data_IF_208906831093
#
_entry.id   IF_208906831093
#
_cell.length_a   1.000
_cell.length_b   1.000
_cell.length_c   1.000
_cell.angle_alpha   90.00
_cell.angle_beta   90.00
_cell.angle_gamma   90.00
#
_symmetry.space_group_name_H-M   'P 1'
#
loop_
_entity.id
_entity.type
_entity.pdbx_description
1 polymer ?
#
# COMPACT_ATOMS: atom_id res chain seq x y z
N UNK A 1 -12.05 -17.31 13.76
CA UNK A 1 -10.35 -16.75 13.04
C UNK A 1 -9.48 -17.92 13.35
N UNK A 2 -8.30 -18.34 14.58
CA UNK A 2 -7.78 -19.42 14.79
C UNK A 2 -8.44 -20.74 14.72
N UNK A 3 -9.54 -20.73 14.95
CA UNK A 3 -10.16 -22.92 14.25
C UNK A 3 -9.79 -22.73 12.91
N UNK A 4 -10.18 -21.66 11.79
CA UNK A 4 -10.72 -21.75 10.34
C UNK A 4 -8.97 -21.01 9.76
N UNK A 5 -7.87 -20.78 10.41
CA UNK A 5 -7.11 -20.21 9.80
C UNK A 5 -7.11 -18.50 9.35
N UNK A 6 -8.33 -18.19 9.51
CA UNK A 6 -8.53 -16.87 9.37
C UNK A 6 -8.00 -15.55 9.90
N UNK A 7 -7.61 -14.50 9.08
CA UNK A 7 -6.94 -13.68 9.93
C UNK A 7 -7.53 -12.31 10.49
N UNK A 8 -8.81 -11.77 9.68
CA UNK A 8 -9.52 -11.16 10.21
C UNK A 8 -11.62 -12.07 9.55
N UNK A 9 -12.91 -11.56 10.72
CA UNK A 9 -13.54 -11.74 10.71
C UNK A 9 -14.55 -10.53 10.50
N UNK A 10 -15.36 -11.28 9.54
CA UNK A 10 -16.62 -9.35 8.91
C UNK A 10 -17.63 -9.69 9.55
N UNK A 11 -18.14 -8.56 10.71
CA UNK A 11 -19.38 -8.17 11.18
C UNK A 11 -20.61 -8.22 10.51
N UNK A 12 -21.64 -8.95 10.20
CA UNK A 12 -22.55 -8.52 9.60
C UNK A 12 -23.90 -8.38 10.13
N UNK A 13 -24.65 -7.55 10.02
CA UNK A 13 -26.69 -7.37 10.52
C UNK A 13 -27.47 -8.18 9.27
N UNK A 14 -28.04 -9.03 9.38
CA UNK A 14 -29.09 -9.12 8.45
C UNK A 14 -28.15 -9.37 6.69
N UNK A 15 -26.98 -9.88 7.10
CA UNK A 15 -25.94 -10.09 5.68
C UNK A 15 -25.12 -8.69 5.23
N UNK A 16 -25.87 -8.05 5.76
CA UNK A 16 -25.27 -6.41 5.25
C UNK A 16 -23.59 -6.09 6.59
N UNK A 17 -23.00 -5.32 5.75
CA UNK A 17 -21.57 -5.10 6.30
C UNK A 17 -21.55 -4.16 7.67
N UNK A 18 -21.34 -4.70 8.50
CA UNK A 18 -21.61 -3.43 9.67
C UNK A 18 -20.17 -3.36 10.52
N UNK A 19 -19.20 -4.25 10.29
CA UNK A 19 -18.01 -4.03 10.90
C UNK A 19 -16.92 -5.03 10.58
N UNK A 20 -15.83 -5.24 10.55
CA UNK A 20 -14.51 -6.31 10.48
C UNK A 20 -13.59 -6.26 11.63
N UNK A 21 -13.35 -7.10 12.22
CA UNK A 21 -11.96 -7.52 13.23
C UNK A 21 -11.09 -8.13 12.90
N UNK A 22 -9.54 -7.77 12.80
CA UNK A 22 -8.90 -8.08 12.61
C UNK A 22 -8.11 -8.79 13.93
N UNK A 23 -6.93 -9.88 13.33
CA UNK A 23 -5.82 -10.49 14.41
C UNK A 23 -5.05 -9.37 15.33
N UNK A 24 -4.88 -7.92 14.57
CA UNK A 24 -4.15 -6.80 14.80
C UNK A 24 -5.20 -6.10 16.13
N UNK A 25 -6.86 -6.28 15.68
CA UNK A 25 -7.68 -5.47 16.59
C UNK A 25 -7.71 -6.28 17.80
N UNK A 26 -7.35 -7.71 17.58
CA UNK A 26 -7.23 -8.40 18.53
C UNK A 26 -6.26 -8.77 19.31
N UNK A 27 -5.18 -8.02 19.10
CA UNK A 27 -4.01 -8.09 19.92
C UNK A 27 -3.95 -6.69 20.44
N UNK A 28 -4.54 -5.67 19.80
CA UNK A 28 -4.22 -4.09 20.22
C UNK A 28 -5.12 -3.55 21.08
N UNK A 29 -6.64 -4.19 20.97
CA UNK A 29 -7.92 -3.68 21.65
C UNK A 29 -8.17 -4.53 22.76
N UNK A 30 -8.52 -6.02 22.42
CA UNK A 30 -8.23 -6.59 23.37
C UNK A 30 -7.17 -7.10 24.75
N UNK A 31 -6.01 -7.64 23.62
CA UNK A 31 -5.18 -7.87 24.71
C UNK A 31 -4.39 -6.80 25.57
N UNK A 32 -4.21 -5.81 25.12
CA UNK A 32 -3.41 -4.85 25.50
C UNK A 32 -3.80 -4.07 26.14
N UNK A 33 -5.00 -4.05 26.38
CA UNK A 33 -5.90 -3.24 26.82
C UNK A 33 -6.97 -3.90 27.73
N UNK A 34 -6.48 -4.87 28.15
CA UNK A 34 -7.14 -5.88 29.18
C UNK A 34 -8.71 -5.81 29.02
N UNK A 35 -9.26 -6.11 27.75
CA UNK A 35 -10.74 -6.11 27.31
C UNK A 35 -11.41 -6.73 27.66
N UNK A 36 -12.97 -6.53 28.19
CA UNK A 36 -13.23 -7.66 28.92
C UNK A 36 -14.10 -8.31 27.53
N UNK A 37 -13.88 -10.03 27.40
CA UNK A 37 -13.96 -10.70 26.29
C UNK A 37 -15.62 -10.78 26.45
N UNK A 38 -16.56 -10.71 27.19
CA UNK A 38 -17.47 -10.58 27.01
C UNK A 38 -18.57 -9.87 26.55
N UNK A 39 -17.97 -8.82 26.53
CA UNK A 39 -18.69 -7.41 26.04
C UNK A 39 -18.69 -8.11 24.08
N UNK A 40 -19.70 -6.99 22.97
CA UNK A 40 -19.77 -7.02 22.13
C UNK A 40 -18.65 -7.16 21.23
N UNK A 41 -18.96 -7.51 20.21
CA UNK A 41 -17.95 -7.29 18.92
C UNK A 41 -17.79 -5.96 18.44
N UNK A 42 -18.64 -5.18 18.60
CA UNK A 42 -18.83 -3.75 18.24
C UNK A 42 -18.05 -2.51 18.97
N UNK A 43 -17.78 -3.43 20.47
CA UNK A 43 -16.87 -2.23 20.74
C UNK A 43 -15.36 -2.70 20.73
N UNK A 44 -14.97 -3.24 19.81
CA UNK A 44 -13.54 -3.78 19.17
C UNK A 44 -13.38 -3.87 17.43
N UNK A 45 -14.89 -3.58 16.62
CA UNK A 45 -14.47 -3.69 15.10
C UNK A 45 -14.09 -2.44 14.88
N UNK A 46 -13.47 -2.41 13.72
CA UNK A 46 -13.55 -1.26 12.75
C UNK A 46 -15.25 -1.15 12.22
N UNK A 47 -15.73 -0.31 12.54
CA UNK A 47 -17.07 0.54 12.13
C UNK A 47 -17.07 0.81 10.48
N UNK A 48 -17.57 1.01 9.48
CA UNK A 48 -17.80 0.99 8.12
C UNK A 48 -16.14 0.47 7.52
N UNK A 49 -15.71 -0.26 7.45
CA UNK A 49 -13.97 -0.86 6.90
C UNK A 49 -14.60 -0.39 5.01
N UNK A 50 -13.02 -0.15 4.41
CA UNK A 50 -13.21 -0.27 3.09
C UNK A 50 -13.47 -1.40 2.30
N UNK A 51 -14.44 -1.54 1.53
CA UNK A 51 -14.97 -2.11 0.29
C UNK A 51 -15.08 -1.84 -0.43
N UNK A 52 -15.08 -3.26 -2.16
CA UNK A 52 -15.28 -2.79 -3.08
C UNK A 52 -16.29 -3.81 -3.53
N UNK A 53 -17.06 -2.65 -4.36
CA UNK A 53 -18.06 -3.80 -5.13
C UNK A 53 -18.15 -4.80 -6.36
N UNK A 54 -18.73 -5.71 -6.33
CA UNK A 54 -18.57 -7.31 -7.32
C UNK A 54 -17.82 -6.92 -8.83
N UNK A 55 -18.20 -5.57 -8.94
CA UNK A 55 -18.23 -5.25 -10.48
C UNK A 55 -16.95 -4.41 -10.97
N UNK A 56 -16.35 -4.07 -9.18
CA UNK A 56 -15.23 -3.39 -9.39
C UNK A 56 -14.00 -4.18 -10.24
N UNK A 57 -13.01 -3.44 -10.91
CA UNK A 57 -11.88 -3.82 -11.11
C UNK A 57 -11.08 -4.35 -10.21
N UNK A 58 -10.51 -5.87 -9.93
CA UNK A 58 -9.51 -6.22 -8.84
C UNK A 58 -8.31 -4.96 -8.53
N UNK A 59 -7.80 -4.40 -9.43
CA UNK A 59 -7.10 -2.94 -9.12
C UNK A 59 -7.85 -1.70 -8.61
N UNK A 60 -8.87 -1.89 -8.14
CA UNK A 60 -9.52 -0.90 -7.16
C UNK A 60 -9.06 -1.45 -5.85
N UNK A 61 -9.74 -3.01 -5.33
CA UNK A 61 -9.17 -3.71 -4.17
C UNK A 61 -7.79 -3.60 -3.94
N UNK A 62 -6.51 -3.33 -4.66
CA UNK A 62 -5.51 -3.28 -4.84
C UNK A 62 -4.75 -1.71 -4.18
N UNK A 63 -5.71 -0.96 -4.91
CA UNK A 63 -4.96 0.63 -4.53
C UNK A 63 -5.78 0.64 -2.80
N UNK A 64 -6.78 0.08 -2.43
CA UNK A 64 -7.13 0.50 -1.43
C UNK A 64 -6.55 0.19 -0.43
N UNK A 65 -5.91 -1.40 -0.42
CA UNK A 65 -5.19 -1.90 0.71
C UNK A 65 -3.41 -1.14 0.06
N UNK A 66 -3.34 -0.65 -0.57
CA UNK A 66 -2.12 0.56 -0.18
C UNK A 66 -2.11 1.77 -0.03
N UNK A 67 -2.98 2.34 -0.42
CA UNK A 67 -4.07 3.35 0.06
C UNK A 67 -4.13 3.80 1.64
N UNK A 68 -4.61 2.66 2.47
CA UNK A 68 -4.83 2.24 3.65
C UNK A 68 -4.31 1.74 4.42
N UNK A 69 -3.50 1.13 4.01
CA UNK A 69 -2.39 0.08 4.48
C UNK A 69 -2.87 -0.92 5.00
N UNK A 70 -4.22 -1.84 4.41
CA UNK A 70 -5.43 -2.39 5.08
C UNK A 70 -4.81 -3.88 3.85
N UNK A 71 -5.29 -5.66 4.32
CA UNK A 71 -5.11 -6.48 3.82
C UNK A 71 -6.08 -7.32 3.57
N UNK A 72 -7.36 -6.48 4.13
CA UNK A 72 -8.16 -7.66 3.87
C UNK A 72 -9.30 -6.82 3.58
N UNK A 73 -10.03 -6.56 2.35
CA UNK A 73 -11.35 -5.85 1.66
C UNK A 73 -12.12 -6.86 1.52
N UNK A 74 -13.27 -6.52 2.27
CA UNK A 74 -14.46 -7.02 1.77
C UNK A 74 -15.42 -7.24 0.34
N UNK A 75 -16.28 -7.54 -0.33
CA UNK A 75 -16.51 -7.73 -1.41
C UNK A 75 -18.21 -7.40 -1.30
N UNK A 76 -18.79 -6.47 -1.77
CA UNK A 76 -20.51 -6.50 -1.49
C UNK A 76 -21.01 -6.49 -2.71
N UNK A 77 -22.20 -7.36 -2.74
CA UNK A 77 -22.89 -7.22 -4.06
C UNK A 77 -23.83 -5.76 -4.33
N UNK A 78 -24.94 -5.26 -5.06
CA UNK A 78 -25.40 -4.50 -5.43
C UNK A 78 -26.29 -4.02 -4.22
N UNK A 79 -26.69 -5.12 -3.38
CA UNK A 79 -27.44 -4.65 -2.74
C UNK A 79 -26.66 -4.73 -1.16
N UNK A 80 -25.19 -4.65 -0.85
CA UNK A 80 -24.87 -4.13 -0.02
C UNK A 80 -24.72 -5.38 1.20
N UNK A 81 -25.00 -6.55 0.25
CA UNK A 81 -24.58 -7.81 1.00
C UNK A 81 -23.07 -8.33 0.88
N UNK A 82 -22.30 -9.16 1.98
CA UNK A 82 -21.38 -9.63 1.65
C UNK A 82 -21.48 -10.81 0.79
N UNK A 83 -20.47 -10.32 -0.26
CA UNK A 83 -20.41 -11.54 -1.01
C UNK A 83 -18.83 -13.15 -0.52
N UNK A 84 -17.98 -12.00 -0.19
CA UNK A 84 -16.56 -12.35 0.34
C UNK A 84 -15.58 -11.87 0.84
N UNK A 85 -14.19 -12.38 0.47
CA UNK A 85 -13.29 -11.03 1.14
C UNK A 85 -12.42 -11.36 0.44
N UNK A 86 -11.52 -9.94 -0.17
CA UNK A 86 -10.32 -10.07 -0.91
C UNK A 86 -9.43 -10.06 -0.19
N UNK A 87 -7.98 -11.27 -0.35
CA UNK A 87 -6.81 -10.67 0.70
C UNK A 87 -5.77 -10.91 -0.64
N UNK A 88 -4.24 -10.58 -0.18
CA UNK A 88 -3.28 -10.43 -0.75
C UNK A 88 -2.76 -12.20 -1.59
N UNK A 89 -3.45 -12.95 -0.45
CA UNK A 89 -2.92 -14.30 -0.71
C UNK A 89 -3.97 -15.03 -2.22
N UNK A 90 -4.94 -14.36 -1.89
CA UNK A 90 -6.03 -15.01 -2.87
C UNK A 90 -6.06 -14.36 -4.17
N UNK A 91 -5.52 -12.71 -4.43
CA UNK A 91 -5.18 -12.53 -5.04
C UNK A 91 -4.24 -12.96 -6.17
N UNK A 92 -3.41 -13.16 -5.08
CA UNK A 92 -2.17 -14.27 -6.33
C UNK A 92 -2.57 -15.61 -5.98
N UNK A 93 -3.06 -16.31 -5.68
CA UNK A 93 -3.67 -17.95 -5.99
C UNK A 93 -4.66 -17.69 -7.12
N UNK A 94 -5.07 -16.54 -7.70
CA UNK A 94 -6.49 -16.75 -8.65
C UNK A 94 -5.80 -15.68 -10.06
N UNK A 95 -4.77 -14.69 -9.79
CA UNK A 95 -4.81 -14.26 -10.70
C UNK A 95 -3.20 -13.39 -11.12
N UNK A 96 -2.45 -14.44 -10.35
CA UNK A 96 -0.90 -14.19 -10.36
C UNK A 96 -0.36 -13.28 -10.34
N UNK A 97 -0.91 -12.49 -9.79
CA UNK A 97 -0.40 -10.98 -9.06
C UNK A 97 0.98 -10.65 -8.45
N UNK A 98 2.07 -10.81 -8.94
CA UNK A 98 3.79 -10.90 -8.90
C UNK A 98 3.90 -9.43 -8.25
N UNK A 99 3.16 -8.57 -8.51
CA UNK A 99 3.11 -6.85 -8.13
C UNK A 99 2.64 -6.88 -6.77
N UNK A 100 1.95 -7.32 -5.70
CA UNK A 100 1.23 -7.38 -4.82
C UNK A 100 3.02 -8.02 -4.10
N UNK A 101 3.29 -8.94 -4.07
CA UNK A 101 4.26 -9.72 -3.16
C UNK A 101 5.41 -8.35 -3.35
N UNK A 102 5.79 -7.88 -4.63
CA UNK A 102 6.87 -7.04 -4.67
C UNK A 102 7.15 -6.25 -4.01
N UNK A 103 5.24 -5.41 -3.88
CA UNK A 103 5.20 -4.19 -3.15
C UNK A 103 5.78 -4.77 -1.76
N UNK A 104 4.95 -5.85 -1.20
CA UNK A 104 5.63 -5.90 0.36
C UNK A 104 6.88 -6.60 0.63
N UNK A 105 7.32 -6.50 -0.46
CA UNK A 105 9.47 -7.23 -0.16
C UNK A 105 9.80 -5.93 -0.28
N UNK A 106 9.41 -4.72 -1.08
CA UNK A 106 9.79 -3.00 -0.94
C UNK A 106 9.91 -3.27 0.55
N UNK A 107 8.44 -3.03 0.96
CA UNK A 107 8.18 -2.75 2.41
C UNK A 107 9.00 -3.18 3.44
N UNK A 108 9.65 -4.43 3.19
CA UNK A 108 10.44 -4.53 4.40
C UNK A 108 11.83 -4.36 4.03
N UNK A 109 12.33 -3.89 3.20
CA UNK A 109 13.89 -3.84 2.79
C UNK A 109 14.12 -2.98 3.66
N UNK A 110 15.09 -2.75 4.24
CA UNK A 110 16.23 -1.92 5.01
C UNK A 110 17.46 -1.20 4.56
N UNK A 111 17.34 -1.33 3.39
CA UNK A 111 18.86 -0.80 3.07
C UNK A 111 18.51 -0.44 1.01
N UNK A 112 19.37 0.37 0.46
CA UNK A 112 19.44 0.96 -0.61
C UNK A 112 19.53 -0.99 -1.43
N UNK A 113 20.71 -1.09 -0.81
CA UNK A 113 21.26 -2.36 -1.55
C UNK A 113 20.40 -3.33 -1.97
N UNK A 114 19.48 -3.71 -0.94
CA UNK A 114 18.15 -4.40 -0.91
C UNK A 114 17.20 -3.98 -1.59
N UNK A 115 16.80 -2.68 -2.03
CA UNK A 115 15.80 -2.13 -2.65
C UNK A 115 16.32 -2.64 -4.58
N UNK A 116 17.83 -1.82 -4.45
CA UNK A 116 18.01 -1.68 -5.82
C UNK A 116 17.94 -3.59 -6.66
N UNK A 117 18.32 -4.60 -5.57
CA UNK A 117 18.10 -6.05 -5.93
C UNK A 117 16.64 -6.41 -6.59
N UNK A 118 15.37 -5.62 -5.95
CA UNK A 118 14.05 -5.81 -6.52
C UNK A 118 13.74 -5.13 -7.52
N UNK A 119 14.55 -4.38 -8.64
CA UNK A 119 14.46 -3.94 -9.97
C UNK A 119 14.36 -4.97 -10.85
N UNK A 120 14.94 -6.40 -10.44
CA UNK A 120 14.70 -7.15 -11.58
C UNK A 120 13.24 -7.86 -11.27
N UNK A 121 12.54 -8.10 -10.22
CA UNK A 121 11.74 -8.56 -10.22
C UNK A 121 10.34 -7.69 -10.53
N UNK A 122 10.75 -6.13 -10.50
CA UNK A 122 9.50 -4.99 -11.50
C UNK A 122 9.50 -5.55 -12.80
N UNK A 123 10.84 -5.83 -13.11
CA UNK A 123 10.69 -5.89 -14.56
C UNK A 123 10.22 -7.59 -14.94
N UNK A 124 10.59 -8.30 -14.15
CA UNK A 124 9.81 -9.66 -14.19
C UNK A 124 8.15 -9.67 -14.11
N UNK A 125 7.43 -8.64 -13.42
CA UNK A 125 6.23 -7.98 -13.20
C UNK A 125 5.85 -7.37 -14.26
N UNK A 126 6.18 -6.71 -14.97
CA UNK A 126 6.10 -6.03 -16.13
C UNK A 126 5.81 -7.03 -17.11
N UNK A 127 7.04 -7.82 -17.33
CA UNK A 127 7.00 -8.88 -18.83
C UNK A 127 5.80 -9.99 -18.82
N UNK A 128 5.36 -10.43 -17.30
CA UNK A 128 4.16 -11.16 -16.96
C UNK A 128 3.04 -10.52 -17.52
N UNK A 129 2.95 -9.01 -16.94
CA UNK A 129 1.56 -8.21 -17.06
C UNK A 129 1.68 -8.35 -18.74
N UNK A 130 2.15 -8.15 -19.91
CA UNK A 130 2.82 -7.75 -20.94
C UNK A 130 2.28 -9.11 -21.65
N UNK A 131 2.93 -10.86 -21.54
CA UNK A 131 2.18 -11.89 -21.99
C UNK A 131 0.66 -12.15 -21.57
N UNK A 132 0.31 -11.82 -20.23
CA UNK A 132 -0.67 -11.75 -19.79
C UNK A 132 -1.70 -10.76 -20.56
N UNK A 133 -0.86 -10.27 -21.39
CA UNK A 133 -2.14 -9.49 -22.81
C UNK A 133 -2.97 -8.31 -22.13
N UNK A 134 -2.62 -7.29 -20.78
CA UNK A 134 -3.17 -6.65 -19.73
C UNK A 134 -3.23 -5.47 -20.57
N UNK A 135 -4.49 -4.76 -20.53
CA UNK A 135 -4.58 -3.52 -21.18
C UNK A 135 -3.48 -1.95 -20.69
N UNK A 136 -2.59 -1.61 -21.19
CA UNK A 136 -1.79 -0.76 -20.96
C UNK A 136 -1.83 0.65 -19.91
N UNK A 137 -3.73 0.73 -19.71
CA UNK A 137 -3.77 1.79 -18.44
C UNK A 137 -3.62 0.19 -17.22
N UNK A 138 -3.79 -0.78 -17.49
CA UNK A 138 -3.99 -1.35 -15.90
C UNK A 138 -2.38 -1.42 -16.06
N UNK A 139 -1.74 -1.74 -16.83
CA UNK A 139 0.16 -2.25 -16.62
C UNK A 139 1.01 -1.10 -16.36
N UNK A 140 -0.06 0.08 -16.43
CA UNK A 140 0.43 2.12 -15.78
C UNK A 140 0.47 1.92 -14.66
N UNK A 141 -0.89 1.98 -14.10
CA UNK A 141 -0.84 1.67 -12.73
C UNK A 141 -0.85 0.55 -11.76
N UNK A 142 -0.34 -0.32 -12.27
CA UNK A 142 0.23 -1.56 -11.20
C UNK A 142 1.24 -0.57 -10.97
N UNK A 143 2.37 -0.43 -12.43
CA UNK A 143 3.79 0.35 -12.12
C UNK A 143 3.69 1.47 -11.20
N UNK A 144 2.91 2.29 -11.05
CA UNK A 144 2.58 3.25 -10.65
C UNK A 144 2.67 2.82 -8.66
N UNK A 145 1.84 1.90 -8.86
CA UNK A 145 1.80 1.41 -7.39
C UNK A 145 3.13 0.68 -6.99
N UNK A 146 3.92 0.28 -7.69
CA UNK A 146 5.42 -0.49 -7.38
C UNK A 146 6.30 0.77 -7.21
N UNK A 147 5.71 1.97 -8.06
CA UNK A 147 7.12 3.09 -7.74
C UNK A 147 6.70 3.84 -6.78
N UNK A 148 5.71 4.02 -6.18
CA UNK A 148 4.67 4.67 -5.14
C UNK A 148 5.61 3.83 -4.00
N UNK A 149 5.39 2.21 -4.38
CA UNK A 149 5.99 1.55 -2.99
C UNK A 149 7.47 1.77 -2.35
N UNK A 150 8.18 1.92 -4.03
CA UNK A 150 9.85 2.41 -3.88
C UNK A 150 10.04 3.48 -3.28
N UNK A 151 9.60 4.65 -3.54
CA UNK A 151 9.03 6.26 -3.15
C UNK A 151 8.93 5.94 -1.48
N UNK A 152 8.10 5.82 -0.76
CA UNK A 152 7.45 5.44 0.14
C UNK A 152 8.39 5.09 1.06
N UNK A 153 9.14 3.55 0.39
CA UNK A 153 10.79 3.40 1.23
C UNK A 153 11.72 3.92 1.27
N UNK A 154 11.89 4.47 0.28
CA UNK A 154 13.50 5.54 0.02
C UNK A 154 13.03 6.71 0.92
N UNK A 155 11.66 7.16 1.15
CA UNK A 155 11.65 8.20 2.15
C UNK A 155 11.84 7.44 3.70
N UNK A 156 11.34 6.23 4.06
CA UNK A 156 12.04 5.79 5.34
C UNK A 156 12.72 6.05 5.54
N UNK A 157 13.80 5.13 4.62
CA UNK A 157 15.11 5.01 4.82
C UNK A 157 16.15 6.23 4.77
N UNK A 158 15.47 7.55 3.90
CA UNK A 158 15.95 8.89 4.40
C UNK A 158 15.90 9.27 5.80
N UNK A 159 14.41 9.06 6.19
CA UNK A 159 14.44 9.78 7.56
C UNK A 159 15.59 8.56 8.69
N UNK A 160 16.02 7.57 8.46
CA UNK A 160 16.67 6.80 9.14
C UNK A 160 18.06 6.88 8.86
N UNK A 161 18.57 7.88 7.84
CA UNK A 161 20.03 8.02 7.19
C UNK A 161 20.23 9.25 7.93
N UNK A 162 19.55 10.33 7.40
CA UNK A 162 19.88 11.45 7.44
C UNK A 162 19.28 12.27 8.59
N UNK A 163 18.39 11.18 9.35
CA UNK A 163 17.73 12.36 10.64
C UNK A 163 15.82 12.28 10.02
N UNK A 164 15.34 12.79 11.41
CA UNK A 164 13.63 13.43 11.05
C UNK A 164 13.86 14.30 10.67
N UNK A 165 12.88 14.47 9.77
CA UNK A 165 12.02 16.00 9.45
C UNK A 165 11.86 17.06 10.18
N UNK A 166 12.98 18.36 10.40
CA UNK A 166 12.77 19.02 11.10
C UNK A 166 11.49 19.73 11.52
N UNK A 167 10.45 19.67 10.08
CA UNK A 167 9.16 20.79 9.73
C UNK A 167 8.42 19.24 9.39
N UNK A 168 7.04 20.09 9.07
CA UNK A 168 6.11 18.65 8.28
C UNK A 168 6.58 19.14 6.60
N UNK A 169 6.50 18.32 6.08
CA UNK A 169 6.72 18.55 4.40
C UNK A 169 5.66 17.15 3.26
N UNK A 170 5.58 17.62 2.25
CA UNK A 170 5.06 16.47 1.27
C UNK A 170 5.56 16.43 0.35
N UNK A 171 5.93 14.64 -0.30
CA UNK A 171 6.41 14.57 -1.51
C UNK A 171 5.22 14.39 -2.55
N UNK A 172 5.69 15.02 -3.33
CA UNK A 172 4.70 14.88 -4.58
C UNK A 172 5.44 14.08 -6.00
N UNK A 173 4.80 13.32 -6.50
CA UNK A 173 4.80 12.84 -7.93
C UNK A 173 4.13 13.64 -8.80
N UNK A 174 4.28 13.94 -10.22
CA UNK A 174 4.00 14.76 -11.06
C UNK A 174 4.12 14.04 -12.52
N UNK A 175 3.76 13.98 -13.89
CA UNK A 175 4.12 13.76 -15.20
C UNK A 175 2.97 12.46 -15.37
N UNK A 176 4.11 11.67 -15.78
CA UNK A 176 3.38 10.43 -16.55
C UNK A 176 2.42 9.60 -14.95
N UNK A 177 3.58 9.71 -13.67
CA UNK A 177 3.57 9.06 -12.23
C UNK A 177 2.13 9.37 -11.98
N UNK A 178 2.05 10.59 -12.06
CA UNK A 178 0.66 11.37 -11.29
C UNK A 178 -0.92 11.28 -11.99
N UNK A 179 -0.55 10.57 -13.41
CA UNK A 179 -1.70 9.83 -14.44
C UNK A 179 -1.87 8.55 -14.08
N UNK A 180 -1.34 8.00 -13.97
CA UNK A 180 -0.79 6.39 -13.63
C UNK A 180 -0.42 6.18 -15.36
N UNK A 181 -0.12 6.73 -15.73
CA UNK A 181 0.96 6.62 -17.54
C UNK A 181 2.68 5.82 -17.26
N UNK A 182 2.61 5.54 -16.11
CA UNK A 182 3.99 4.76 -16.14
C UNK A 182 3.97 3.63 -16.83
N UNK A 183 5.80 3.87 -17.83
CA UNK A 183 6.13 2.22 -17.99
C UNK A 183 7.40 2.28 -17.46
N UNK A 184 8.35 1.50 -17.77
CA UNK A 184 9.75 1.05 -17.31
C UNK A 184 10.80 2.28 -18.00
N UNK A 185 10.45 3.07 -18.46
CA UNK A 185 11.65 3.80 -19.24
C UNK A 185 10.74 5.89 -18.52
N UNK A 186 9.72 5.60 -17.96
CA UNK A 186 9.34 7.16 -17.54
C UNK A 186 10.07 7.53 -16.53
N UNK A 187 10.37 9.19 -16.83
CA UNK A 187 10.90 10.21 -15.53
C UNK A 187 10.30 9.70 -14.63
N UNK A 188 10.84 10.08 -13.30
CA UNK A 188 10.78 10.43 -12.17
C UNK A 188 10.34 12.37 -12.32
N UNK A 189 9.34 12.81 -12.15
CA UNK A 189 9.07 14.17 -12.00
C UNK A 189 8.61 14.18 -10.49
N UNK A 190 9.79 14.53 -9.41
CA UNK A 190 9.54 14.29 -8.35
C UNK A 190 9.36 16.40 -8.01
N UNK A 191 8.77 16.56 -6.77
CA UNK A 191 8.51 18.13 -5.90
C UNK A 191 8.58 17.48 -4.64
N UNK A 192 9.00 18.76 -3.94
CA UNK A 192 9.39 19.13 -2.20
C UNK A 192 8.49 20.30 -2.12
N UNK A 193 7.65 19.73 -1.20
CA UNK A 193 6.59 20.85 -0.36
C UNK A 193 7.31 21.17 0.76
N UNK A 194 7.40 22.51 1.43
CA UNK A 194 7.84 22.72 2.77
C UNK A 194 6.90 23.34 3.44
N UNK A 195 6.67 23.29 4.83
CA UNK A 195 5.89 23.97 5.50
C UNK A 195 6.35 25.59 5.67
N UNK A 196 5.93 26.50 5.24
CA UNK A 196 5.73 27.45 5.29
C UNK A 196 7.02 28.56 6.64
N UNK A 197 6.65 27.76 7.68
CA UNK A 197 7.31 28.21 9.04
C UNK A 197 9.08 27.34 8.54
N UNK A 198 9.76 26.48 7.68
CA UNK A 198 11.07 26.12 7.10
C UNK A 198 12.17 27.13 7.22
N UNK A 199 12.98 27.29 7.74
CA UNK A 199 14.23 27.93 8.10
C UNK A 199 14.84 27.69 7.00
N UNK A 200 16.74 27.80 6.62
CA UNK A 200 17.36 28.13 6.32
C UNK A 200 17.73 26.91 5.85
N UNK A 201 18.26 26.08 7.46
CA UNK A 201 18.98 25.08 8.40
C UNK A 201 18.24 23.95 7.60
N UNK A 202 16.55 24.25 7.47
CA UNK A 202 15.89 22.96 7.74
C UNK A 202 15.51 23.00 5.59
N UNK A 203 15.84 23.72 5.23
CA UNK A 203 16.00 23.53 3.55
C UNK A 203 17.16 23.17 3.24
N UNK A 204 18.11 23.23 4.06
CA UNK A 204 19.76 22.02 4.08
C UNK A 204 19.27 21.42 4.10
N UNK A 205 18.99 20.75 5.31
CA UNK A 205 18.14 18.84 5.62
C UNK A 205 17.30 18.97 4.66
N UNK A 206 16.46 19.57 3.77
CA UNK A 206 15.26 18.60 3.13
C UNK A 206 16.24 18.83 1.63
N UNK A 207 17.51 19.22 1.34
CA UNK A 207 18.24 19.40 0.12
C UNK A 207 18.78 17.51 0.06
N UNK A 208 19.74 17.46 1.37
CA UNK A 208 19.97 16.32 1.40
C UNK A 208 19.40 15.04 1.01
N UNK A 209 18.45 15.05 2.07
CA UNK A 209 16.97 14.07 2.68
C UNK A 209 16.71 13.93 0.93
N UNK A 210 16.67 15.15 -0.49
CA UNK A 210 16.07 14.47 -1.54
C UNK A 210 16.77 14.37 -2.66
N UNK A 211 18.20 14.36 -2.13
CA UNK A 211 19.20 13.82 -2.39
C UNK A 211 19.61 12.35 -2.43
N UNK A 212 19.05 12.01 -1.38
CA UNK A 212 19.52 10.24 -0.84
C UNK A 212 18.05 9.93 -1.34
N UNK A 213 16.59 10.59 -1.69
CA UNK A 213 15.90 9.60 -2.43
C UNK A 213 16.24 10.03 -3.92
N UNK A 214 16.07 10.97 -4.35
CA UNK A 214 16.70 10.75 -5.70
C UNK A 214 17.50 9.74 -6.42
N UNK A 215 18.85 9.69 -5.88
CA UNK A 215 19.76 8.95 -6.20
C UNK A 215 19.09 7.23 -5.98
N UNK A 216 18.39 6.86 -4.89
CA UNK A 216 17.34 5.64 -4.63
C UNK A 216 16.47 5.59 -5.29
N UNK A 217 15.63 6.61 -5.96
CA UNK A 217 14.80 6.39 -7.26
C UNK A 217 15.90 5.51 -8.80
N UNK A 218 17.20 6.92 -8.82
CA UNK A 218 17.84 6.62 -9.94
C UNK A 218 18.28 5.13 -9.87
N UNK A 219 18.72 4.48 -8.82
CA UNK A 219 19.27 3.06 -8.79
C UNK A 219 17.87 1.55 -9.03
N UNK A 220 16.93 2.21 -8.14
CA UNK A 220 15.72 1.70 -8.46
C UNK A 220 15.08 1.61 -9.72
N UNK A 221 15.73 2.78 -10.67
CA UNK A 221 14.84 2.58 -12.36
C UNK A 221 13.98 3.15 -12.53
#
# INVERSE_FOLDING_TARGET
MSKKGCTCALVTNDNALVGMVTETDMTSRVVAEAFNIYRPVEDIMNAHPQSVDQDEPVISALNLMMKHNIRNIPVLDKNKQVLGLISPQELVQRHGIQAVFLIEKISKCNSLESLSLLVKERQAVFEAMIESHLPANVIGQVLMMIYDAFTCRLIKLAERNVGLPPCNYAWLAAGSHARGEVHLGSDQDNALVLDDSATESDRIYFRHFAMYICKGLAECG
#
